data_IF_014623533349
#
_entry.id   IF_014623533349
#
_cell.length_a   1.000
_cell.length_b   1.000
_cell.length_c   1.000
_cell.angle_alpha   90.00
_cell.angle_beta   90.00
_cell.angle_gamma   90.00
#
_symmetry.space_group_name_H-M   'P 1'
#
loop_
_entity.id
_entity.type
_entity.pdbx_description
1 polymer ?
#
# COMPACT_ATOMS: atom_id res chain seq x y z
N UNK A 1 26.04 28.64 1.33
CA UNK A 1 25.40 28.26 2.14
C UNK A 1 24.67 27.00 1.69
N UNK A 2 24.98 26.01 2.29
CA UNK A 2 24.54 24.30 2.03
C UNK A 2 23.48 24.18 3.05
N UNK A 3 22.23 25.10 2.60
CA UNK A 3 21.20 24.72 3.08
C UNK A 3 20.66 23.27 2.96
N UNK A 4 20.93 22.07 3.57
CA UNK A 4 20.69 21.03 3.97
C UNK A 4 18.52 20.93 3.77
N UNK A 5 18.84 20.20 3.29
CA UNK A 5 17.16 19.90 3.05
C UNK A 5 16.80 19.07 4.36
N UNK A 6 15.79 19.52 4.62
CA UNK A 6 15.87 18.24 5.90
C UNK A 6 14.62 18.32 6.13
N UNK A 7 13.56 16.94 6.10
CA UNK A 7 12.41 16.81 6.34
C UNK A 7 12.28 16.91 7.73
N UNK A 8 10.77 17.40 7.73
CA UNK A 8 10.23 17.21 9.51
C UNK A 8 10.12 15.88 10.28
N UNK A 9 10.74 15.49 11.45
CA UNK A 9 10.86 14.71 12.11
C UNK A 9 9.34 13.71 11.91
N UNK A 10 8.30 14.54 11.79
CA UNK A 10 7.14 14.06 12.00
C UNK A 10 6.55 13.62 10.79
N UNK A 11 7.51 13.31 9.80
CA UNK A 11 7.20 11.95 8.46
C UNK A 11 7.39 11.05 8.88
N UNK A 12 8.54 10.48 10.00
CA UNK A 12 8.78 9.21 10.25
C UNK A 12 7.84 8.68 11.09
N UNK A 13 6.88 9.20 11.99
CA UNK A 13 5.42 8.87 12.78
C UNK A 13 5.04 8.06 11.50
N UNK A 14 4.84 6.53 11.61
CA UNK A 14 3.82 6.16 10.69
C UNK A 14 2.32 6.18 11.02
N UNK A 15 1.41 7.09 12.15
CA UNK A 15 0.78 7.19 11.59
C UNK A 15 0.42 8.45 11.96
N UNK A 16 0.95 9.59 11.76
CA UNK A 16 1.06 10.96 11.48
C UNK A 16 1.36 11.37 9.86
N UNK A 17 2.24 9.90 9.24
CA UNK A 17 2.11 9.64 7.79
C UNK A 17 0.68 9.74 7.10
N UNK A 18 0.22 7.86 7.85
CA UNK A 18 -0.69 7.68 7.02
C UNK A 18 -1.88 8.87 7.68
N UNK A 19 -1.89 9.84 8.32
CA UNK A 19 -2.92 10.27 8.77
C UNK A 19 -3.30 11.65 7.93
N UNK A 20 -1.69 12.18 7.28
CA UNK A 20 -1.98 12.79 5.88
C UNK A 20 -2.12 12.36 4.96
N UNK A 21 -1.92 11.23 4.64
CA UNK A 21 -2.32 10.58 3.23
C UNK A 21 -3.07 9.85 3.20
N UNK A 22 -4.38 10.57 3.55
CA UNK A 22 -6.06 10.11 3.44
C UNK A 22 -6.52 10.03 1.95
N UNK A 23 -6.16 10.47 1.11
CA UNK A 23 -6.53 10.79 -0.32
C UNK A 23 -6.00 9.82 -1.13
N UNK A 24 -7.51 9.59 -2.38
CA UNK A 24 -7.69 8.65 -3.00
C UNK A 24 -7.22 8.73 -4.52
N UNK A 25 -6.98 10.32 -4.70
CA UNK A 25 -6.55 11.08 -5.99
C UNK A 25 -5.86 10.46 -7.02
N UNK A 26 -4.71 9.61 -6.57
CA UNK A 26 -3.33 8.99 -7.07
C UNK A 26 -3.50 7.79 -7.45
N UNK A 27 -4.77 7.09 -6.66
CA UNK A 27 -4.93 5.97 -6.90
C UNK A 27 -5.41 5.50 -8.27
N UNK A 28 -5.78 5.89 -9.16
CA UNK A 28 -6.47 6.16 -10.80
C UNK A 28 -5.09 6.11 -11.62
N UNK A 29 -3.85 6.67 -11.23
CA UNK A 29 -2.79 7.22 -11.46
C UNK A 29 -2.02 5.25 -11.38
N UNK A 30 -1.98 4.95 -10.00
CA UNK A 30 -1.49 3.31 -10.17
C UNK A 30 -1.80 2.59 -10.54
N UNK A 31 -3.78 2.68 -11.24
CA UNK A 31 -4.37 1.76 -11.73
C UNK A 31 -4.16 1.48 -12.91
N UNK A 32 -3.06 2.51 -13.69
CA UNK A 32 -2.52 2.26 -15.22
C UNK A 32 -2.04 1.64 -15.51
N UNK A 33 -0.59 1.25 -14.15
CA UNK A 33 0.15 0.45 -14.26
C UNK A 33 0.32 -0.84 -13.32
N UNK A 34 -0.68 -1.04 -13.11
CA UNK A 34 -1.21 -2.45 -12.84
C UNK A 34 -1.14 -3.50 -13.89
N UNK A 35 -1.16 -4.91 -13.67
CA UNK A 35 -1.00 -6.38 -14.70
C UNK A 35 -2.15 -6.05 -15.07
N UNK A 36 -2.56 -6.18 -16.81
CA UNK A 36 -3.95 -6.30 -17.45
C UNK A 36 -4.30 -8.03 -16.88
N UNK A 37 -3.37 -8.38 -16.13
CA UNK A 37 -3.89 -9.46 -16.06
C UNK A 37 -4.51 -9.85 -14.46
N UNK A 38 -5.55 -9.78 -14.33
CA UNK A 38 -6.46 -9.70 -12.87
C UNK A 38 -5.75 -11.19 -11.83
N UNK A 39 -5.34 -12.06 -12.11
CA UNK A 39 -4.44 -12.93 -11.56
C UNK A 39 -3.16 -13.19 -11.39
N UNK A 40 -2.63 -11.87 -11.84
CA UNK A 40 -1.21 -11.45 -11.03
C UNK A 40 -0.91 -11.23 -9.95
N UNK A 41 0.22 -11.71 -9.21
CA UNK A 41 0.85 -11.37 -7.96
C UNK A 41 1.19 -10.14 -8.28
N UNK A 42 0.22 -9.15 -6.93
CA UNK A 42 0.99 -8.14 -6.63
C UNK A 42 1.24 -8.12 -4.63
N UNK A 43 2.53 -7.27 -5.12
CA UNK A 43 3.11 -6.88 -4.22
C UNK A 43 3.48 -5.50 -3.80
N UNK A 44 2.77 -5.08 -2.44
CA UNK A 44 3.36 -3.43 -2.17
C UNK A 44 3.83 -3.36 -1.08
N UNK A 45 4.59 -2.72 -1.18
CA UNK A 45 5.71 -2.30 -0.13
C UNK A 45 5.63 -0.89 0.65
N UNK A 46 5.78 -1.24 1.64
CA UNK A 46 5.64 0.02 2.73
C UNK A 46 4.04 0.75 2.35
N UNK A 47 2.95 -0.26 2.83
CA UNK A 47 1.18 0.08 2.10
C UNK A 47 1.22 0.85 3.55
N UNK A 48 1.47 1.35 4.45
CA UNK A 48 0.74 1.91 5.48
C UNK A 48 -0.42 1.16 5.82
N UNK A 49 -1.16 2.33 6.00
CA UNK A 49 -2.58 1.46 6.57
C UNK A 49 -3.59 0.84 5.36
N UNK A 50 -3.10 0.24 3.95
CA UNK A 50 -2.98 0.05 2.90
C UNK A 50 -4.35 0.62 2.30
N UNK A 51 -4.03 2.04 1.76
CA UNK A 51 -4.89 3.09 1.31
C UNK A 51 -5.01 2.57 -0.41
N UNK A 52 -4.07 2.00 -1.10
CA UNK A 52 -4.30 1.60 -2.27
C UNK A 52 -4.41 0.25 -2.34
N UNK A 53 -4.04 -0.97 -1.37
CA UNK A 53 -3.94 -1.70 -1.56
C UNK A 53 -5.52 -2.57 -1.41
N UNK A 54 -6.44 -1.74 -0.40
CA UNK A 54 -7.68 -2.32 -0.27
C UNK A 54 -8.16 -2.10 -1.30
N UNK A 55 -8.41 -0.77 -2.01
CA UNK A 55 -9.08 -0.27 -3.52
C UNK A 55 -8.92 -1.27 -4.35
N UNK A 56 -7.78 -1.76 -4.71
CA UNK A 56 -7.22 -2.53 -5.37
C UNK A 56 -7.26 -3.83 -5.50
N UNK A 57 -7.50 -4.23 -4.47
CA UNK A 57 -7.86 -5.53 -3.92
C UNK A 57 -9.78 -5.64 -4.16
N UNK A 58 -10.09 -4.90 -3.70
CA UNK A 58 -11.98 -4.63 -4.32
C UNK A 58 -12.03 -4.50 -5.85
N UNK A 59 -11.33 -3.73 -6.61
CA UNK A 59 -11.12 -4.07 -8.03
C UNK A 59 -11.15 -5.11 -9.03
N UNK A 60 -11.38 -6.73 -8.49
CA UNK A 60 -11.27 -7.46 -8.89
C UNK A 60 -10.03 -8.41 -9.70
N UNK A 61 -9.11 -7.56 -8.91
CA UNK A 61 -7.40 -7.84 -8.86
C UNK A 61 -8.06 -9.16 -7.65
N UNK A 62 -7.84 -10.60 -8.17
CA UNK A 62 -8.08 -11.98 -7.45
C UNK A 62 -9.51 -11.92 -6.93
N UNK A 63 -10.68 -11.64 -7.33
CA UNK A 63 -11.65 -12.14 -6.59
C UNK A 63 -11.84 -13.85 -7.01
N UNK A 64 -11.71 -14.40 -7.07
CA UNK A 64 -11.69 -16.33 -7.40
C UNK A 64 -10.78 -16.86 -6.93
N UNK A 65 -9.26 -16.32 -6.73
CA UNK A 65 -8.18 -17.00 -6.23
C UNK A 65 -7.54 -16.83 -4.29
N UNK A 66 -7.21 -17.80 -4.03
CA UNK A 66 -7.35 -17.89 -2.31
C UNK A 66 -5.90 -17.01 -2.21
N UNK A 67 -5.49 -16.38 -3.18
CA UNK A 67 -4.13 -15.46 -3.22
C UNK A 67 -4.31 -13.97 -3.76
N UNK A 68 -4.23 -13.10 -2.09
CA UNK A 68 -2.95 -12.45 -1.93
C UNK A 68 -2.27 -11.49 -2.86
N UNK A 69 -2.79 -9.77 -2.83
CA UNK A 69 -2.18 -8.92 -2.50
C UNK A 69 -1.30 -9.10 -1.30
N UNK A 70 0.37 -9.01 -1.45
CA UNK A 70 1.56 -9.28 -0.60
C UNK A 70 1.48 -8.11 -0.28
N UNK A 71 1.71 -7.83 1.10
CA UNK A 71 1.72 -6.97 2.18
C UNK A 71 3.13 -6.80 2.48
N UNK A 72 4.15 -5.66 2.16
CA UNK A 72 5.00 -5.89 3.30
C UNK A 72 4.83 -4.99 4.54
N UNK A 73 5.20 -4.73 5.47
CA UNK A 73 5.17 -3.64 6.74
C UNK A 73 5.99 -4.18 7.29
N UNK A 74 6.75 -3.53 7.49
CA UNK A 74 7.83 -3.46 8.30
C UNK A 74 7.64 -2.69 10.12
N UNK A 75 7.54 -3.73 10.56
CA UNK A 75 6.62 -4.08 12.06
C UNK A 75 7.67 -4.17 13.31
N UNK A 76 9.05 -3.46 14.04
CA UNK A 76 9.85 -3.97 14.73
C UNK A 76 10.95 -4.67 13.74
N UNK A 77 10.93 -4.31 12.81
CA UNK A 77 12.36 -4.43 11.94
C UNK A 77 11.80 -6.16 11.21
N UNK A 78 10.46 -6.26 11.37
CA UNK A 78 10.63 -7.82 10.81
C UNK A 78 9.45 -7.54 10.08
N UNK A 79 9.70 -8.45 8.90
CA UNK A 79 8.70 -8.39 7.37
C UNK A 79 7.27 -9.23 7.79
N UNK A 80 6.16 -8.71 8.55
CA UNK A 80 5.10 -9.15 8.05
C UNK A 80 4.32 -9.08 7.07
N UNK A 81 4.06 -10.74 6.60
CA UNK A 81 3.58 -11.21 5.57
C UNK A 81 2.21 -11.40 6.13
N UNK A 82 1.04 -10.42 5.36
CA UNK A 82 -0.24 -10.78 5.94
C UNK A 82 -1.22 -10.58 4.51
N UNK A 83 -2.20 -11.46 4.59
CA UNK A 83 -3.43 -11.86 3.43
C UNK A 83 -4.07 -10.95 3.84
N UNK A 84 -4.47 -9.88 3.29
CA UNK A 84 -6.13 -9.26 3.18
C UNK A 84 -6.60 -10.15 2.75
N UNK A 85 -8.10 -10.39 3.24
CA UNK A 85 -9.09 -11.63 3.21
C UNK A 85 -9.95 -10.11 2.99
N UNK A 86 -11.09 -9.93 1.97
CA UNK A 86 -11.80 -9.68 1.68
C UNK A 86 -12.73 -9.87 2.37
N UNK A 87 -13.15 -9.22 4.13
CA UNK A 87 -14.10 -10.01 5.05
C UNK A 87 -15.81 -9.33 4.01
N UNK A 88 -16.40 -10.73 3.70
CA UNK A 88 -17.70 -10.30 3.03
C UNK A 88 -18.84 -9.74 4.22
#
# INVERSE_FOLDING_TARGET
MNIGYKVGELIYDANIYDGLNTFLSDLQFYKKWLPKNKEAEILELCCGTGRLTIPIAKDGYNENSEKQIYVLTLNDNKVLYEKIQNQR
#
